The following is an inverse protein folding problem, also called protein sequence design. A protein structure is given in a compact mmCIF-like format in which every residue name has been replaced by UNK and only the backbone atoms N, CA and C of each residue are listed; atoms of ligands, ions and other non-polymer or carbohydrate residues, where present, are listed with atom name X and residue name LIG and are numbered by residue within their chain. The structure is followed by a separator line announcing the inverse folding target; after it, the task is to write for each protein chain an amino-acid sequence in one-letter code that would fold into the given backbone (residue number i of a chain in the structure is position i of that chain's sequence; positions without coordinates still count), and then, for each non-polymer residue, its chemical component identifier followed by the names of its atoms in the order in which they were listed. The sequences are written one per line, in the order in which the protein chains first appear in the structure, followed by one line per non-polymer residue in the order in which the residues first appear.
data_IF_908130600862
#
_entry.id   IF_908130600862
#
_cell.length_a   1.000
_cell.length_b   1.000
_cell.length_c   1.000
_cell.angle_alpha   90.00
_cell.angle_beta   90.00
_cell.angle_gamma   90.00
#
_symmetry.space_group_name_H-M   'P 1'
#
loop_
_entity.id
_entity.type
_entity.pdbx_description
1 polymer ?
#
# COMPACT_ATOMS: atom_id res chain seq x y z
N UNK A 1 -25.46 11.29 -10.82
CA UNK A 1 -25.20 10.04 -11.51
C UNK A 1 -25.48 8.47 -11.26
N UNK A 2 -26.42 8.14 -11.44
CA UNK A 2 -27.39 6.90 -11.80
C UNK A 2 -26.53 5.89 -12.54
N UNK A 3 -26.30 5.10 -12.08
CA UNK A 3 -26.34 3.49 -12.72
C UNK A 3 -24.84 2.86 -11.60
N UNK A 4 -26.32 1.94 -10.75
CA UNK A 4 -25.56 0.97 -10.30
C UNK A 4 -26.75 -0.07 -10.69
N UNK A 5 -26.50 -1.27 -11.54
CA UNK A 5 -27.10 -2.36 -11.41
C UNK A 5 -27.79 -2.49 -10.25
N UNK A 6 -29.21 -2.96 -9.98
CA UNK A 6 -29.42 -3.65 -8.92
C UNK A 6 -29.96 -4.57 -8.93
N UNK A 7 -28.66 -5.74 -8.44
CA UNK A 7 -29.15 -7.09 -8.60
C UNK A 7 -30.11 -7.37 -7.76
N UNK A 8 -31.49 -7.75 -7.89
CA UNK A 8 -32.24 -8.12 -7.31
C UNK A 8 -32.26 -9.27 -5.60
N UNK A 9 -30.62 -9.05 -5.38
CA UNK A 9 -30.67 -9.77 -3.88
C UNK A 9 -31.11 -8.78 -2.91
N UNK A 10 -31.86 -8.83 -2.01
CA UNK A 10 -31.95 -8.25 -1.08
C UNK A 10 -30.24 -8.00 -0.28
N UNK A 11 -29.63 -6.96 -0.65
CA UNK A 11 -28.25 -7.05 0.52
C UNK A 11 -29.00 -6.68 1.91
N UNK A 12 -28.30 -7.25 2.50
CA UNK A 12 -28.53 -6.75 4.33
C UNK A 12 -27.66 -5.35 4.65
N UNK A 13 -28.26 -3.97 4.65
CA UNK A 13 -27.56 -3.18 4.73
C UNK A 13 -27.33 -2.84 6.53
N UNK A 14 -26.26 -3.00 6.79
CA UNK A 14 -25.95 -3.05 8.20
C UNK A 14 -24.97 -1.66 8.67
N UNK A 15 -25.28 -1.13 8.45
CA UNK A 15 -24.36 0.16 8.80
C UNK A 15 -22.99 -0.18 10.00
N UNK A 16 -21.92 -0.07 9.10
CA UNK A 16 -20.82 -0.03 9.79
C UNK A 16 -20.64 0.55 11.66
N UNK A 17 -20.44 -0.39 12.26
CA UNK A 17 -20.53 0.00 13.65
C UNK A 17 -18.97 1.04 14.32
N UNK A 18 -18.12 0.94 12.99
CA UNK A 18 -16.75 1.68 13.00
C UNK A 18 -16.05 2.16 11.81
N UNK A 19 -16.02 3.80 11.70
CA UNK A 19 -15.85 4.80 10.79
C UNK A 19 -14.50 4.04 10.15
N UNK A 20 -14.10 5.09 8.98
CA UNK A 20 -13.26 4.61 8.21
C UNK A 20 -11.86 5.37 8.64
N UNK A 21 -11.89 6.60 9.49
CA UNK A 21 -10.83 6.93 10.22
C UNK A 21 -10.42 5.99 11.47
N UNK A 22 -11.72 5.87 12.24
CA UNK A 22 -11.53 4.79 13.66
C UNK A 22 -10.18 3.32 12.95
N UNK A 23 -10.84 2.61 12.05
CA UNK A 23 -10.16 1.57 11.19
C UNK A 23 -8.83 1.90 10.49
N UNK A 24 -8.98 3.27 10.27
CA UNK A 24 -7.36 3.52 9.95
C UNK A 24 -6.45 3.90 11.42
N UNK A 25 -6.86 4.92 11.79
CA UNK A 25 -6.14 5.05 13.05
C UNK A 25 -5.79 3.93 14.03
N UNK A 26 -6.87 2.66 14.25
CA UNK A 26 -6.20 1.45 14.64
C UNK A 26 -4.88 1.28 13.97
N UNK A 27 -5.06 1.02 12.78
CA UNK A 27 -4.03 0.49 11.47
C UNK A 27 -2.75 1.05 11.57
N UNK A 28 -2.74 2.07 11.54
CA UNK A 28 -1.47 3.14 11.78
C UNK A 28 -0.94 3.07 13.11
N UNK A 29 -1.63 2.63 14.12
CA UNK A 29 -1.30 2.60 15.34
C UNK A 29 -0.72 1.37 15.42
N UNK A 30 -1.33 0.37 14.90
CA UNK A 30 -0.68 -0.94 14.98
C UNK A 30 0.96 -0.57 14.72
N UNK A 31 1.27 -0.60 13.41
CA UNK A 31 2.52 -0.06 12.99
C UNK A 31 3.62 0.64 13.87
N UNK A 32 3.18 1.57 14.64
CA UNK A 32 3.71 2.07 15.67
C UNK A 32 4.14 1.51 16.96
N UNK A 33 3.20 0.51 17.13
CA UNK A 33 2.89 -0.06 18.70
C UNK A 33 4.01 -1.08 18.80
N UNK A 34 4.76 -1.45 17.50
CA UNK A 34 5.60 -2.89 17.48
C UNK A 34 5.37 -3.93 18.00
N UNK A 35 3.62 -3.95 17.82
CA UNK A 35 3.30 -5.71 17.49
C UNK A 35 3.75 -6.13 16.40
N UNK A 36 4.11 -7.80 16.37
CA UNK A 36 4.52 -8.26 15.59
C UNK A 36 3.04 -9.45 14.51
N UNK A 37 2.04 -8.83 15.41
CA UNK A 37 1.02 -9.58 14.84
C UNK A 37 -0.71 -9.06 15.11
N UNK A 38 -1.26 -8.48 13.59
CA UNK A 38 -2.18 -7.62 13.91
C UNK A 38 -3.57 -8.57 14.82
N UNK A 39 -3.20 -9.60 15.03
CA UNK A 39 -4.65 -10.16 15.59
C UNK A 39 -4.68 -9.73 17.06
N UNK A 40 -3.17 -10.36 17.69
CA UNK A 40 -3.02 -10.28 19.11
C UNK A 40 -2.97 -8.61 19.50
N UNK A 41 -2.44 -8.01 18.69
CA UNK A 41 -2.55 -6.46 19.00
C UNK A 41 -4.30 -6.11 18.86
N UNK A 42 -4.72 -6.33 18.32
CA UNK A 42 -6.79 -5.82 17.90
C UNK A 42 -6.70 -6.47 18.85
N UNK A 43 -7.02 -8.26 18.82
CA UNK A 43 -7.56 -8.66 20.27
C UNK A 43 -7.30 -8.73 21.76
N UNK A 44 -6.25 -8.43 21.87
CA UNK A 44 -5.47 -8.44 23.27
C UNK A 44 -5.53 -6.65 24.20
N UNK A 45 -4.84 -6.33 22.92
CA UNK A 45 -4.37 -4.91 23.35
C UNK A 45 -5.69 -3.86 22.93
N UNK A 46 -5.94 -3.53 21.55
CA UNK A 46 -7.14 -2.59 21.52
C UNK A 46 -8.51 -2.93 22.19
N UNK A 47 -8.52 -4.20 21.53
CA UNK A 47 -10.11 -4.90 22.38
C UNK A 47 -10.11 -4.65 24.07
N UNK A 48 -9.11 -4.10 24.58
CA UNK A 48 -9.23 -4.03 26.12
C UNK A 48 -8.90 -3.26 26.56
N UNK A 49 -7.80 -2.49 26.19
CA UNK A 49 -7.31 -1.01 26.90
C UNK A 49 -7.91 0.26 26.15
N UNK A 50 -8.31 -0.40 24.89
CA UNK A 50 -9.13 0.90 24.03
C UNK A 50 -10.41 1.17 23.75
N UNK A 51 -10.99 0.27 24.42
CA UNK A 51 -12.78 0.50 24.72
C UNK A 51 -13.35 1.82 24.49
N UNK A 52 -12.78 2.08 25.60
CA UNK A 52 -12.81 3.96 25.66
C UNK A 52 -13.20 4.66 24.57
N UNK A 53 -12.03 4.75 23.80
CA UNK A 53 -11.40 5.89 22.33
C UNK A 53 -12.45 5.09 21.31
N UNK A 54 -12.73 3.67 21.48
CA UNK A 54 -13.60 2.88 20.18
C UNK A 54 -14.73 2.36 21.03
N UNK A 55 -15.85 2.73 21.55
CA UNK A 55 -16.46 1.73 22.17
C UNK A 55 -17.81 0.99 21.30
N UNK A 56 -17.40 0.82 20.00
CA UNK A 56 -17.92 0.16 19.36
C UNK A 56 -17.49 -0.74 18.35
N UNK A 57 -15.99 -1.16 19.10
CA UNK A 57 -15.32 -2.16 18.76
C UNK A 57 -16.12 -3.67 18.00
N UNK A 58 -15.76 -4.18 16.70
CA UNK A 58 -16.06 -5.15 15.84
C UNK A 58 -15.29 -6.45 16.06
N UNK A 59 -15.66 -7.89 15.98
CA UNK A 59 -15.33 -9.06 15.41
C UNK A 59 -13.64 -8.85 14.71
N UNK A 60 -12.84 -9.44 15.36
CA UNK A 60 -11.65 -9.40 14.28
C UNK A 60 -11.71 -9.95 12.87
N UNK A 61 -12.80 -10.40 12.83
CA UNK A 61 -13.07 -11.23 11.20
C UNK A 61 -13.71 -9.89 11.04
N UNK A 62 -15.02 -9.18 11.60
CA UNK A 62 -15.26 -7.99 10.94
C UNK A 62 -14.47 -6.93 10.58
N UNK A 63 -13.12 -6.58 11.47
CA UNK A 63 -11.77 -5.98 11.65
C UNK A 63 -11.38 -6.32 10.15
N UNK A 64 -10.95 -7.13 9.78
CA UNK A 64 -10.20 -7.48 8.73
C UNK A 64 -10.89 -7.32 7.32
N UNK A 65 -12.43 -7.30 7.00
CA UNK A 65 -12.92 -7.26 6.13
C UNK A 65 -13.08 -5.31 5.63
N UNK A 66 -12.97 -4.45 7.29
CA UNK A 66 -13.04 -3.04 7.20
C UNK A 66 -12.13 -2.85 7.21
N UNK A 67 -10.95 -2.88 6.76
CA UNK A 67 -9.21 -2.91 6.78
C UNK A 67 -9.08 -2.98 5.00
N UNK A 68 -9.97 -4.15 4.66
CA UNK A 68 -9.67 -4.17 3.19
C UNK A 68 -10.69 -3.09 2.83
N UNK A 69 -11.87 -2.15 2.22
CA UNK A 69 -12.78 -1.44 2.53
C UNK A 69 -11.84 0.01 2.78
N UNK A 70 -10.93 0.24 3.66
CA UNK A 70 -10.67 1.36 4.41
C UNK A 70 -8.96 1.68 3.63
N UNK A 71 -8.54 0.67 2.67
CA UNK A 71 -7.08 0.70 1.89
C UNK A 71 -7.35 2.24 0.29
N UNK A 72 -8.47 2.14 0.37
CA UNK A 72 -8.65 3.51 -0.66
C UNK A 72 -8.18 4.60 0.29
N UNK A 73 -9.40 4.84 1.80
CA UNK A 73 -8.91 5.97 2.39
C UNK A 73 -7.69 6.25 2.78
N UNK A 74 -6.82 4.99 3.65
CA UNK A 74 -5.51 5.35 3.56
C UNK A 74 -4.68 5.89 2.89
N UNK A 75 -5.14 5.16 1.05
CA UNK A 75 -3.76 5.81 -0.21
C UNK A 75 -4.40 7.19 -0.44
N UNK A 76 -6.01 7.50 -0.15
CA UNK A 76 -5.90 9.07 0.11
C UNK A 76 -4.92 9.76 0.86
N UNK A 77 -5.30 9.23 2.23
CA UNK A 77 -4.68 9.89 3.12
C UNK A 77 -3.13 9.96 2.80
N UNK A 78 -2.47 8.91 2.14
CA UNK A 78 -1.00 9.19 2.07
C UNK A 78 -0.79 9.88 1.45
N UNK A 79 -1.35 10.26 -0.04
CA UNK A 79 -1.06 10.90 -1.05
C UNK A 79 -1.28 12.50 -0.84
N UNK A 80 -1.97 12.56 0.51
CA UNK A 80 -2.22 14.04 0.75
C UNK A 80 -1.31 14.25 2.01
N UNK A 81 -0.55 13.59 2.44
CA UNK A 81 0.62 13.61 3.24
C UNK A 81 1.63 13.84 2.16
N UNK A 82 2.15 13.94 1.20
CA UNK A 82 3.21 13.91 0.16
C UNK A 82 3.50 15.35 0.38
N UNK A 83 5.14 15.59 0.56
CA UNK A 83 5.57 16.72 0.70
C UNK A 83 5.55 17.27 -0.93
N UNK A 84 6.03 18.82 -0.82
CA UNK A 84 6.20 19.94 -1.49
C UNK A 84 7.89 19.18 -2.47
N UNK A 85 8.07 19.41 -3.63
CA UNK A 85 9.39 19.28 -4.41
C UNK A 85 10.43 20.45 -3.85
N UNK A 86 11.56 20.08 -3.60
CA UNK A 86 12.22 20.87 -3.44
C UNK A 86 13.54 21.37 -4.68
N UNK A 87 13.11 20.74 -5.65
CA UNK A 87 13.74 20.27 -7.01
C UNK A 87 15.39 19.71 -7.16
N UNK A 88 15.01 18.79 -6.22
CA UNK A 88 15.65 18.11 -5.98
C UNK A 88 15.26 16.26 -5.52
N UNK A 89 14.94 15.31 -6.47
CA UNK A 89 14.38 13.88 -5.76
C UNK A 89 15.15 12.91 -5.97
N UNK A 90 14.79 11.83 -5.56
CA UNK A 90 15.32 10.68 -5.74
C UNK A 90 14.20 9.11 -6.02
N UNK A 91 14.37 9.07 -6.58
CA UNK A 91 14.25 7.34 -7.23
C UNK A 91 14.53 6.14 -6.95
N UNK A 92 13.70 4.97 -5.92
CA UNK A 92 14.37 4.01 -6.05
C UNK A 92 12.82 2.95 -6.04
N UNK A 93 12.93 1.58 -6.46
CA UNK A 93 12.59 0.46 -6.21
C UNK A 93 12.92 -0.50 -4.80
N UNK A 94 11.57 -1.56 -4.39
CA UNK A 94 11.79 -2.31 -3.76
C UNK A 94 11.16 -3.44 -3.50
N UNK A 95 11.72 -4.71 -4.03
CA UNK A 95 10.97 -5.75 -3.83
C UNK A 95 9.88 -6.25 -2.73
N UNK A 96 8.57 -6.20 -2.67
CA UNK A 96 7.61 -6.98 -1.95
C UNK A 96 7.52 -8.05 -2.35
N UNK A 97 8.00 -8.85 -1.77
CA UNK A 97 8.03 -10.40 -1.88
C UNK A 97 7.04 -10.80 -1.24
N UNK A 98 5.85 -12.08 -1.56
CA UNK A 98 4.65 -12.12 -1.11
C UNK A 98 4.24 -13.79 -0.76
N UNK A 99 5.61 -14.55 -1.18
CA UNK A 99 6.50 -15.71 -1.27
C UNK A 99 7.61 -15.99 -1.47
N UNK A 100 7.76 -17.14 -1.07
CA UNK A 100 8.90 -18.16 -1.55
C UNK A 100 8.69 -18.77 -2.75
N UNK A 101 9.58 -18.43 -3.43
CA UNK A 101 9.52 -19.21 -4.98
C UNK A 101 8.54 -20.50 -4.75
N UNK A 102 9.12 -21.55 -3.97
CA UNK A 102 8.77 -22.42 -3.85
C UNK A 102 7.49 -22.87 -4.07
N UNK A 103 6.86 -21.52 -3.33
CA UNK A 103 4.98 -22.02 -2.62
C UNK A 103 4.50 -21.21 -4.09
N UNK A 104 4.80 -20.64 -4.93
CA UNK A 104 4.29 -19.71 -6.55
C UNK A 104 3.24 -20.98 -6.70
N UNK A 105 3.11 -21.91 -7.08
CA UNK A 105 2.53 -23.09 -7.37
C UNK A 105 0.93 -23.11 -6.48
N UNK A 106 0.98 -22.86 -5.01
CA UNK A 106 0.21 -23.03 -4.06
C UNK A 106 -0.10 -21.78 -3.77
N UNK A 107 0.23 -19.97 -4.63
CA UNK A 107 -0.04 -19.14 -3.80
C UNK A 107 -1.33 -18.74 -4.21
N UNK A 108 -2.47 -18.40 -3.43
CA UNK A 108 -4.41 -18.10 -4.57
C UNK A 108 -4.00 -16.62 -4.05
N UNK A 109 -3.63 -16.13 -3.15
CA UNK A 109 -3.94 -14.30 -2.56
C UNK A 109 -3.56 -14.10 -3.57
N UNK A 110 -2.53 -13.72 -4.40
CA UNK A 110 -2.20 -12.94 -5.18
C UNK A 110 -2.04 -13.23 -6.80
N UNK A 111 -2.43 -14.12 -6.89
CA UNK A 111 -2.85 -15.45 -8.30
C UNK A 111 -3.33 -14.52 -9.34
N UNK A 112 -2.50 -14.67 -10.08
CA UNK A 112 -2.38 -13.47 -11.62
C UNK A 112 -1.76 -12.19 -11.41
N UNK A 113 -1.94 -11.29 -10.52
CA UNK A 113 -1.64 -10.31 -9.67
C UNK A 113 -0.05 -9.93 -9.80
N UNK A 114 0.72 -10.62 -8.77
CA UNK A 114 2.43 -10.98 -8.48
C UNK A 114 2.82 -11.76 -9.45
N UNK A 115 3.58 -11.55 -9.86
CA UNK A 115 4.47 -11.58 -10.88
C UNK A 115 5.84 -12.18 -10.33
N UNK A 116 6.99 -13.15 -11.36
CA UNK A 116 8.38 -13.22 -10.83
C UNK A 116 8.59 -12.16 -11.40
N UNK A 117 9.85 -11.47 -10.38
CA UNK A 117 10.84 -10.82 -10.76
C UNK A 117 12.33 -10.66 -10.21
N UNK A 118 13.36 -10.52 -10.93
CA UNK A 118 14.71 -10.65 -10.63
C UNK A 118 15.33 -9.26 -10.39
N UNK A 119 15.62 -9.72 -8.63
CA UNK A 119 17.13 -8.13 -8.23
C UNK A 119 17.85 -8.70 -7.86
N UNK A 120 18.65 -8.51 -7.20
CA UNK A 120 20.25 -7.77 -6.69
C UNK A 120 20.17 -9.88 -5.86
N UNK A 121 19.18 -9.80 -5.22
CA UNK A 121 18.83 -10.43 -4.22
C UNK A 121 18.49 -11.97 -4.73
N UNK A 122 18.36 -12.04 -6.06
CA UNK A 122 17.64 -12.97 -6.70
C UNK A 122 16.71 -12.99 -7.34
N UNK A 123 16.06 -14.17 -7.71
CA UNK A 123 14.40 -14.28 -8.19
C UNK A 123 13.43 -14.14 -6.87
N UNK A 124 12.18 -13.64 -7.24
CA UNK A 124 11.19 -13.19 -6.40
C UNK A 124 10.05 -13.36 -6.53
N UNK A 125 9.16 -14.12 -5.75
CA UNK A 125 7.74 -13.83 -6.58
C UNK A 125 6.70 -12.50 -5.58
N UNK A 126 6.31 -11.44 -6.25
CA UNK A 126 5.49 -10.36 -5.87
C UNK A 126 5.17 -9.03 -6.45
N UNK A 127 5.77 -7.90 -6.09
CA UNK A 127 5.52 -6.68 -6.78
C UNK A 127 6.53 -5.75 -6.27
N UNK A 128 6.76 -4.63 -7.01
CA UNK A 128 8.12 -3.52 -6.48
C UNK A 128 6.98 -2.41 -5.83
N UNK A 129 7.71 -1.62 -5.11
CA UNK A 129 7.43 -0.52 -4.57
C UNK A 129 8.19 0.66 -4.89
N UNK A 130 7.92 1.26 -6.31
CA UNK A 130 8.52 2.41 -6.47
C UNK A 130 8.21 3.72 -5.15
N UNK A 131 9.40 4.70 -4.92
CA UNK A 131 9.01 5.28 -4.18
C UNK A 131 10.39 6.49 -5.02
N UNK A 132 9.14 8.06 -4.83
CA UNK A 132 10.18 9.23 -4.98
C UNK A 132 9.84 10.27 -3.52
N UNK A 133 11.26 10.27 -3.51
CA UNK A 133 11.24 11.20 -2.05
C UNK A 133 12.32 12.66 -2.67
N UNK A 134 12.19 13.47 -1.99
CA UNK A 134 12.84 14.86 -1.88
C UNK A 134 13.63 14.85 -1.14
N UNK A 135 14.69 15.65 -1.22
CA UNK A 135 16.43 15.78 -0.62
C UNK A 135 16.44 16.34 1.07
N UNK A 136 15.16 16.21 1.51
CA UNK A 136 14.93 16.55 2.29
C UNK A 136 14.24 15.38 2.94
N UNK A 137 13.87 14.31 2.43
CA UNK A 137 13.22 12.88 3.16
C UNK A 137 12.01 13.18 2.99
N UNK A 138 11.15 13.80 2.18
CA UNK A 138 9.33 14.02 2.31
C UNK A 138 9.10 13.21 0.79
N UNK A 139 7.96 12.74 1.08
CA UNK A 139 7.54 11.46 0.04
C UNK A 139 6.84 12.28 -1.30
N UNK A 140 7.14 12.10 -2.66
CA UNK A 140 6.41 13.06 -3.73
C UNK A 140 5.45 12.25 -4.65
N UNK A 141 6.14 10.65 -4.14
CA UNK A 141 5.45 9.66 -4.93
C UNK A 141 5.16 8.28 -4.56
N UNK A 142 4.34 7.51 -4.71
CA UNK A 142 4.40 5.80 -4.63
C UNK A 142 3.60 5.54 -5.68
N UNK A 143 4.28 4.08 -6.45
CA UNK A 143 4.01 3.26 -7.29
C UNK A 143 4.06 1.99 -7.10
N UNK A 144 3.22 0.94 -7.04
CA UNK A 144 2.96 -0.65 -6.83
C UNK A 144 3.29 -1.33 -8.40
N UNK A 145 3.83 -1.97 -8.53
CA UNK A 145 3.45 -2.78 -9.92
C UNK A 145 4.04 -4.20 -9.93
N UNK A 146 3.64 -5.20 -11.09
CA UNK A 146 4.06 -6.32 -10.35
C UNK A 146 5.49 -6.98 -10.65
N UNK A 147 6.02 -8.07 -9.81
CA UNK A 147 7.89 -8.10 -9.72
C UNK A 147 8.19 -7.87 -10.94
N UNK A 148 7.90 -8.28 -12.45
CA UNK A 148 8.31 -8.59 -13.13
C UNK A 148 8.06 -7.25 -14.11
N UNK A 149 7.41 -6.45 -13.76
CA UNK A 149 7.55 -4.26 -14.45
C UNK A 149 9.33 -4.25 -14.15
N UNK A 150 9.55 -3.40 -15.45
CA UNK A 150 11.17 -2.76 -15.28
C UNK A 150 10.54 -1.33 -14.35
N UNK A 151 11.94 -1.12 -13.98
CA UNK A 151 11.86 0.15 -12.86
C UNK A 151 11.64 1.55 -13.80
N UNK A 152 11.71 1.07 -15.20
CA UNK A 152 11.29 2.44 -15.65
C UNK A 152 10.05 3.08 -16.37
N UNK A 153 9.26 1.61 -16.66
CA UNK A 153 8.08 2.11 -16.99
C UNK A 153 7.27 3.14 -16.06
N UNK A 154 7.22 2.78 -14.77
CA UNK A 154 6.30 3.76 -13.37
C UNK A 154 6.86 4.97 -13.68
N UNK A 155 7.95 5.05 -14.02
CA UNK A 155 8.20 6.27 -13.62
C UNK A 155 8.04 7.76 -14.55
N UNK A 156 6.74 7.81 -15.35
CA UNK A 156 6.30 8.80 -16.24
C UNK A 156 5.25 8.96 -15.37
N UNK A 157 4.64 8.19 -14.79
CA UNK A 157 3.18 7.68 -14.10
C UNK A 157 3.62 8.75 -12.32
N UNK A 158 4.54 9.20 -11.93
CA UNK A 158 5.47 9.29 -11.20
C UNK A 158 5.68 10.49 -10.84
N UNK A 159 6.46 11.02 -12.05
CA UNK A 159 7.13 12.46 -11.91
C UNK A 159 6.08 13.76 -12.18
N UNK A 160 4.93 14.06 -12.13
CA UNK A 160 3.54 14.91 -12.70
C UNK A 160 4.05 16.19 -11.08
N UNK A 161 4.55 15.82 -9.84
CA UNK A 161 5.05 16.41 -8.83
C UNK A 161 6.22 16.83 -8.52
N UNK A 162 6.97 15.96 -9.47
CA UNK A 162 8.18 16.55 -9.10
C UNK A 162 9.23 17.80 -10.40
N UNK A 163 9.88 18.40 -9.36
CA UNK A 163 10.45 19.57 -10.05
C UNK A 163 11.84 19.72 -9.65
N UNK A 164 12.73 19.87 -11.07
CA UNK A 164 14.47 19.77 -11.00
C UNK A 164 14.81 18.57 -11.54
N UNK A 165 15.73 17.79 -10.59
CA UNK A 165 16.71 16.94 -11.39
C UNK A 165 15.92 16.06 -9.81
N UNK A 166 15.73 14.75 -10.76
CA UNK A 166 15.21 13.23 -10.33
C UNK A 166 16.48 12.68 -10.26
N UNK A 167 17.19 12.41 -9.12
CA UNK A 167 18.51 10.89 -9.17
C UNK A 167 17.96 9.74 -9.55
N UNK A 168 18.23 8.63 -9.76
CA UNK A 168 18.34 7.54 -9.52
C UNK A 168 19.02 6.58 -9.90
N UNK A 169 19.62 5.11 -9.84
CA UNK A 169 20.02 3.95 -10.48
C UNK A 169 20.36 3.86 -11.60
N UNK A 170 21.27 3.16 -11.77
CA UNK A 170 21.59 2.80 -13.45
C UNK A 170 20.65 2.19 -14.24
N UNK A 171 19.60 1.38 -14.02
CA UNK A 171 18.62 0.39 -13.64
C UNK A 171 17.62 1.45 -14.55
N UNK A 172 17.68 2.66 -13.81
CA UNK A 172 16.54 3.47 -14.32
C UNK A 172 16.55 4.26 -15.96
N UNK A 173 18.04 4.06 -16.20
CA UNK A 173 18.80 4.76 -17.34
C UNK A 173 17.71 4.07 -18.96
N UNK A 174 17.22 5.15 -19.74
CA UNK A 174 16.73 4.78 -21.22
C UNK A 174 16.94 5.90 -21.50
N UNK A 175 16.75 5.56 -23.32
CA UNK A 175 16.70 6.48 -24.21
C UNK A 175 15.63 7.67 -24.32
N UNK A 176 14.48 7.17 -23.55
CA UNK A 176 12.79 7.92 -23.39
C UNK A 176 13.54 8.84 -21.57
N UNK A 177 14.55 8.22 -20.81
CA UNK A 177 14.70 8.87 -19.70
C UNK A 177 16.43 9.40 -19.73
N UNK A 178 16.28 10.39 -20.12
CA UNK A 178 17.83 10.59 -20.43
C UNK A 178 18.35 11.67 -19.48
N UNK A 179 19.46 11.63 -19.23
CA UNK A 179 20.29 12.02 -17.91
C UNK A 179 20.26 13.33 -18.18
#
# INVERSE_FOLDING_TARGET
LKHLIESGEKQRIKPSRLSSSEVMTILIAFHQSGYRDFKTYYTKFVCQYWRHYFPDLVSYTRMLKLLQATLPALCSYLKQRFDKPTGIAFIDSTSLKVCHNMRIPRHQVFAGKAKRGKGTMGWFYGFKLHLIMNDEGGLLAVKVTAGNVDDRQPVLDMVDNVTGSLYADKGYVSANLKA
#
